data_IF_415805600759
#
_entry.id   IF_415805600759
#
_cell.length_a   1.000
_cell.length_b   1.000
_cell.length_c   1.000
_cell.angle_alpha   90.00
_cell.angle_beta   90.00
_cell.angle_gamma   90.00
#
_symmetry.space_group_name_H-M   'P 1'
#
loop_
_entity.id
_entity.type
_entity.pdbx_description
1 polymer ?
#
# COMPACT_ATOMS: atom_id res chain seq x y z
N UNK A 1 14.77 17.52 -0.79
CA UNK A 1 14.08 17.28 -1.97
C UNK A 1 14.47 17.50 -2.93
N UNK A 2 13.60 16.87 -3.63
CA UNK A 2 14.02 16.75 -5.30
C UNK A 2 13.70 18.15 -6.15
N UNK A 3 14.31 19.63 -6.56
CA UNK A 3 14.14 19.98 -7.30
C UNK A 3 12.84 20.06 -8.48
N UNK A 4 11.88 18.80 -8.08
CA UNK A 4 10.48 18.37 -9.65
C UNK A 4 9.37 20.44 -9.71
N UNK A 5 9.26 21.02 -8.65
CA UNK A 5 8.45 22.20 -8.58
C UNK A 5 9.31 23.32 -8.68
N UNK A 6 9.06 23.89 -9.92
CA UNK A 6 9.63 25.33 -10.69
C UNK A 6 8.61 26.10 -10.93
N UNK A 7 8.87 27.52 -10.84
CA UNK A 7 8.58 28.53 -11.77
C UNK A 7 9.06 29.10 -12.30
N UNK A 8 10.39 29.00 -13.00
CA UNK A 8 11.05 29.51 -13.89
C UNK A 8 11.31 28.30 -14.28
N UNK A 9 11.85 28.78 -15.71
CA UNK A 9 12.49 27.82 -17.23
C UNK A 9 13.54 27.32 -16.52
N UNK A 10 13.97 26.05 -17.02
CA UNK A 10 15.15 25.40 -16.85
C UNK A 10 16.25 24.99 -18.23
N UNK A 11 17.19 24.16 -17.89
CA UNK A 11 17.61 24.50 -19.45
C UNK A 11 17.56 23.19 -20.26
N UNK A 12 16.30 22.17 -19.42
CA UNK A 12 15.35 21.07 -19.85
C UNK A 12 14.52 21.67 -21.95
N UNK A 13 14.51 20.81 -22.28
CA UNK A 13 13.34 20.28 -22.90
C UNK A 13 12.19 20.86 -22.71
N UNK A 14 11.33 22.01 -22.97
CA UNK A 14 10.33 22.36 -22.35
C UNK A 14 8.97 21.73 -23.23
N UNK A 15 8.30 20.50 -22.36
CA UNK A 15 7.22 19.75 -22.83
C UNK A 15 5.86 20.32 -22.27
N UNK A 16 4.87 20.67 -23.59
CA UNK A 16 3.94 20.92 -23.72
C UNK A 16 2.85 20.13 -23.71
N UNK A 17 1.49 20.25 -23.15
CA UNK A 17 0.48 19.36 -24.36
C UNK A 17 -0.18 20.75 -24.94
N UNK A 18 -1.09 20.23 -26.42
CA UNK A 18 -1.43 20.68 -27.17
C UNK A 18 -2.70 19.95 -27.92
N UNK A 19 -3.70 20.46 -27.20
CA UNK A 19 -4.73 19.55 -27.52
C UNK A 19 -5.41 20.25 -28.82
N UNK A 20 -6.12 19.00 -29.87
CA UNK A 20 -6.40 19.63 -31.07
C UNK A 20 -7.22 20.71 -31.46
N UNK A 21 -7.31 21.89 -31.90
CA UNK A 21 -7.78 22.97 -31.93
C UNK A 21 -8.15 23.76 -31.03
N UNK A 22 -7.09 23.75 -29.61
CA UNK A 22 -7.25 24.35 -28.53
C UNK A 22 -6.03 25.12 -28.25
N UNK A 23 -6.18 26.51 -28.12
CA UNK A 23 -4.65 26.93 -27.96
C UNK A 23 -3.79 26.98 -28.97
N UNK A 24 -4.01 27.19 -30.26
CA UNK A 24 -3.21 27.30 -31.78
C UNK A 24 -2.13 28.05 -31.47
N UNK A 25 -0.91 27.51 -31.15
CA UNK A 25 0.14 28.63 -31.53
C UNK A 25 0.97 28.69 -32.71
N UNK A 26 2.06 28.90 -33.32
CA UNK A 26 2.35 29.39 -34.10
C UNK A 26 3.51 28.35 -35.08
N UNK A 27 3.38 27.26 -33.65
CA UNK A 27 4.42 25.77 -34.07
C UNK A 27 3.51 24.95 -34.71
N UNK A 28 1.96 25.19 -34.67
CA UNK A 28 0.97 24.01 -34.85
C UNK A 28 0.52 23.47 -35.71
N UNK A 29 1.37 23.66 -36.68
CA UNK A 29 1.33 23.58 -38.47
C UNK A 29 2.29 22.25 -37.97
N UNK A 30 3.40 22.43 -37.65
CA UNK A 30 4.53 21.60 -37.81
C UNK A 30 4.31 20.29 -37.08
N UNK A 31 3.58 20.29 -35.82
CA UNK A 31 3.54 19.74 -35.16
C UNK A 31 2.71 18.09 -35.87
N UNK A 32 3.12 16.99 -35.04
CA UNK A 32 2.58 15.67 -35.75
C UNK A 32 1.13 15.47 -34.71
N UNK A 33 0.25 15.46 -35.67
CA UNK A 33 -0.96 15.49 -35.36
C UNK A 33 -1.55 14.43 -35.14
N UNK A 34 -0.47 13.57 -34.18
CA UNK A 34 -1.54 12.07 -33.82
C UNK A 34 -1.50 11.88 -32.17
N UNK A 35 -2.16 11.29 -31.70
CA UNK A 35 -2.51 11.40 -30.08
C UNK A 35 -1.55 10.55 -29.58
N UNK A 36 -0.85 11.44 -28.34
CA UNK A 36 0.26 11.31 -27.44
C UNK A 36 1.65 11.27 -28.29
N UNK A 37 2.04 11.81 -29.64
CA UNK A 37 2.94 11.91 -30.41
C UNK A 37 3.76 12.85 -29.99
N UNK A 38 4.69 13.04 -29.60
CA UNK A 38 5.75 14.31 -29.42
C UNK A 38 6.14 14.55 -30.19
N UNK A 39 6.58 15.69 -30.68
CA UNK A 39 7.16 16.46 -31.64
C UNK A 39 8.41 17.81 -31.07
N UNK A 40 9.60 17.19 -30.89
CA UNK A 40 10.52 18.25 -30.95
C UNK A 40 10.98 19.07 -31.83
N UNK A 41 10.87 20.71 -31.37
CA UNK A 41 11.84 21.45 -31.47
C UNK A 41 13.10 22.09 -30.81
N UNK A 42 14.18 21.38 -31.28
CA UNK A 42 15.37 21.53 -30.76
C UNK A 42 16.19 22.78 -30.81
N UNK A 43 15.86 23.34 -31.60
CA UNK A 43 16.57 25.11 -31.56
C UNK A 43 15.88 25.66 -30.91
N UNK A 44 14.34 25.79 -30.41
CA UNK A 44 13.72 26.22 -29.50
C UNK A 44 13.46 25.71 -27.98
N UNK A 45 14.66 24.57 -27.88
CA UNK A 45 14.01 23.93 -26.24
C UNK A 45 12.89 23.57 -26.62
N UNK A 46 12.01 23.24 -27.48
CA UNK A 46 10.66 23.30 -26.79
C UNK A 46 10.22 21.59 -27.52
N UNK A 47 9.11 21.64 -26.89
CA UNK A 47 8.02 19.93 -27.24
C UNK A 47 6.68 19.77 -27.46
N UNK A 48 5.72 19.23 -28.19
CA UNK A 48 4.79 19.10 -27.34
C UNK A 48 4.32 17.98 -27.72
N UNK A 49 3.66 17.53 -27.06
CA UNK A 49 2.41 16.18 -27.07
C UNK A 49 1.18 16.61 -27.23
N UNK A 50 0.96 16.06 -28.63
CA UNK A 50 -0.33 16.17 -29.08
C UNK A 50 -1.90 15.03 -28.81
N UNK A 51 -2.71 15.61 -28.54
CA UNK A 51 -3.94 15.42 -28.02
C UNK A 51 -5.19 15.57 -28.70
N UNK A 52 -5.48 14.47 -28.94
CA UNK A 52 -6.72 14.42 -30.64
C UNK A 52 -7.80 15.44 -29.48
N UNK A 53 -8.18 14.55 -28.38
CA UNK A 53 -9.58 14.95 -27.00
C UNK A 53 -9.48 15.32 -26.10
N UNK A 54 -9.85 15.61 -25.12
CA UNK A 54 -9.37 16.26 -23.47
C UNK A 54 -9.46 14.83 -23.24
N UNK A 55 -9.10 14.88 -21.75
CA UNK A 55 -9.17 13.79 -21.01
C UNK A 55 -10.48 13.34 -20.42
N UNK A 56 -10.85 11.76 -20.35
CA UNK A 56 -11.97 11.25 -19.74
C UNK A 56 -11.60 10.97 -18.36
N UNK A 57 -10.57 10.89 -17.66
CA UNK A 57 -10.75 11.15 -16.33
C UNK A 57 -9.20 11.45 -16.26
N UNK A 58 -8.85 11.16 -14.66
CA UNK A 58 -7.36 10.81 -14.37
C UNK A 58 -6.50 9.87 -14.84
N UNK A 59 -6.82 8.43 -15.08
CA UNK A 59 -6.46 7.29 -15.49
C UNK A 59 -5.89 7.96 -17.03
N UNK A 60 -6.54 8.17 -17.74
CA UNK A 60 -6.22 8.79 -19.54
C UNK A 60 -4.74 9.54 -19.20
N UNK A 61 -5.31 10.56 -18.50
CA UNK A 61 -3.53 11.53 -18.28
C UNK A 61 -2.26 10.31 -17.60
N UNK A 62 -2.77 9.38 -16.29
CA UNK A 62 -2.23 8.72 -15.96
C UNK A 62 -1.71 7.56 -17.11
N UNK A 63 -2.23 7.42 -17.81
CA UNK A 63 -1.96 6.47 -19.45
C UNK A 63 -0.88 7.28 -20.19
N UNK A 64 -1.22 8.94 -20.48
CA UNK A 64 -0.22 9.27 -21.59
C UNK A 64 1.15 9.54 -20.37
N UNK A 65 0.94 9.51 -19.54
CA UNK A 65 2.16 10.01 -18.81
C UNK A 65 3.38 8.88 -18.79
N UNK A 66 2.94 7.34 -18.36
CA UNK A 66 3.37 6.43 -18.31
C UNK A 66 3.60 5.47 -19.61
N UNK A 67 3.10 5.85 -20.84
CA UNK A 67 2.95 5.18 -22.15
C UNK A 67 3.77 5.95 -23.01
N UNK A 68 3.39 7.65 -23.04
CA UNK A 68 4.07 8.35 -23.80
C UNK A 68 5.46 9.45 -23.42
N UNK A 69 5.52 9.87 -22.37
CA UNK A 69 6.11 10.94 -21.65
C UNK A 69 7.43 9.89 -20.91
N UNK A 70 7.20 9.38 -19.99
CA UNK A 70 8.37 8.43 -19.49
C UNK A 70 8.98 7.26 -20.08
N UNK A 71 8.52 6.93 -21.51
CA UNK A 71 8.90 6.06 -22.27
C UNK A 71 9.76 6.56 -23.58
N UNK A 72 9.45 8.13 -23.32
CA UNK A 72 10.65 8.77 -24.58
C UNK A 72 12.08 9.03 -24.71
N UNK A 73 12.51 8.81 -23.36
CA UNK A 73 14.26 8.42 -23.32
C UNK A 73 14.60 9.84 -23.12
N UNK A 74 14.08 11.24 -22.49
CA UNK A 74 14.41 12.38 -22.40
C UNK A 74 14.15 12.80 -21.38
N UNK A 75 15.09 14.25 -21.15
CA UNK A 75 14.81 15.28 -19.67
C UNK A 75 14.27 16.15 -20.08
N UNK A 76 13.04 16.22 -19.88
CA UNK A 76 11.95 17.12 -19.82
C UNK A 76 11.52 18.15 -18.66
N UNK A 77 11.65 19.56 -18.76
CA UNK A 77 10.80 20.08 -18.01
C UNK A 77 9.27 20.14 -18.81
N UNK A 78 8.50 19.88 -17.45
CA UNK A 78 6.91 19.90 -17.97
C UNK A 78 6.01 21.25 -17.75
N UNK A 79 5.15 21.84 -18.72
CA UNK A 79 4.74 22.73 -18.41
C UNK A 79 3.36 22.38 -17.72
N UNK A 80 2.62 21.79 -16.48
CA UNK A 80 1.65 21.67 -16.05
C UNK A 80 0.73 21.73 -16.86
N UNK A 81 0.53 23.07 -16.83
CA UNK A 81 -0.64 24.14 -16.56
C UNK A 81 -1.27 24.12 -18.34
N UNK A 82 -0.25 23.33 -18.97
CA UNK A 82 -0.88 22.82 -20.06
C UNK A 82 -1.50 21.48 -20.51
N UNK A 83 -1.76 20.73 -19.35
CA UNK A 83 -2.55 19.63 -19.31
C UNK A 83 -3.67 19.62 -18.16
N UNK A 84 -4.53 20.76 -18.00
CA UNK A 84 -5.51 21.11 -17.61
C UNK A 84 -6.84 21.35 -18.35
N UNK A 85 -7.67 20.67 -17.96
CA UNK A 85 -9.14 20.98 -19.42
C UNK A 85 -9.82 20.93 -18.12
N UNK A 86 -11.40 21.20 -18.42
CA UNK A 86 -13.04 21.06 -18.08
C UNK A 86 -12.60 19.47 -16.77
N UNK A 87 -12.57 18.72 -16.90
CA UNK A 87 -12.71 17.46 -16.53
C UNK A 87 -11.35 17.33 -14.99
N UNK A 88 -10.27 17.85 -15.41
CA UNK A 88 -8.90 17.68 -14.55
C UNK A 88 -8.03 19.05 -14.27
N UNK A 89 -8.86 19.39 -12.84
CA UNK A 89 -7.75 20.65 -12.82
C UNK A 89 -6.32 19.93 -12.28
N UNK A 90 -5.62 21.46 -12.21
CA UNK A 90 -4.15 21.61 -12.05
C UNK A 90 -3.53 21.04 -10.73
N UNK A 91 -4.73 20.83 -9.71
CA UNK A 91 -4.30 20.02 -8.77
C UNK A 91 -4.32 18.30 -9.14
N UNK A 92 -5.05 17.90 -9.62
CA UNK A 92 -5.27 16.71 -10.28
C UNK A 92 -3.80 16.47 -11.05
N UNK A 93 -3.74 17.29 -12.41
CA UNK A 93 -2.30 17.14 -13.36
C UNK A 93 -1.24 17.33 -12.14
N UNK A 94 -1.08 17.98 -11.31
CA UNK A 94 -0.10 17.93 -10.20
C UNK A 94 0.01 16.54 -9.59
N UNK A 95 -0.64 16.02 -9.29
CA UNK A 95 -1.07 14.84 -8.53
C UNK A 95 -0.48 13.80 -9.44
N UNK A 96 -1.16 13.66 -10.73
CA UNK A 96 -0.72 12.63 -11.58
C UNK A 96 0.64 12.36 -12.15
N UNK A 97 1.65 13.64 -12.32
CA UNK A 97 3.03 13.26 -12.29
C UNK A 97 3.84 13.50 -11.22
N UNK A 98 3.74 14.28 -10.09
CA UNK A 98 4.42 13.50 -9.19
C UNK A 98 4.73 12.39 -8.51
N UNK A 99 3.20 11.64 -8.62
CA UNK A 99 3.07 10.39 -8.06
C UNK A 99 3.29 9.13 -9.61
N UNK A 100 3.52 9.57 -10.72
CA UNK A 100 4.07 8.59 -11.69
C UNK A 100 5.57 8.72 -11.67
N UNK A 101 6.25 10.43 -12.16
CA UNK A 101 7.48 10.56 -12.18
C UNK A 101 8.26 10.11 -11.21
N UNK A 102 8.16 10.20 -9.91
CA UNK A 102 8.67 9.97 -8.67
C UNK A 102 8.68 8.33 -8.76
N UNK A 103 7.44 7.52 -9.18
CA UNK A 103 7.15 5.97 -9.11
C UNK A 103 8.21 5.26 -9.82
N UNK A 104 8.14 6.19 -11.57
CA UNK A 104 9.36 5.27 -12.55
C UNK A 104 10.75 6.01 -12.01
N UNK A 105 10.74 7.46 -11.31
CA UNK A 105 12.36 7.39 -11.13
C UNK A 105 12.83 6.43 -10.25
N UNK A 106 12.09 5.78 -9.27
CA UNK A 106 12.26 4.76 -8.41
C UNK A 106 13.53 4.10 -8.65
N UNK A 107 14.87 4.38 -7.65
CA UNK A 107 15.71 3.64 -7.66
C UNK A 107 15.32 1.95 -6.62
N UNK A 108 14.76 0.86 -6.95
CA UNK A 108 14.33 -0.46 -6.13
C UNK A 108 15.44 -1.04 -5.85
N UNK A 109 15.41 -2.19 -5.06
CA UNK A 109 16.48 -3.13 -4.83
C UNK A 109 16.57 -3.79 -5.86
N UNK A 110 17.92 -4.36 -6.46
CA UNK A 110 18.48 -5.08 -7.29
C UNK A 110 20.10 -5.09 -7.20
N UNK A 111 20.54 -6.50 -7.76
CA UNK A 111 22.22 -7.06 -7.64
C UNK A 111 22.63 -6.95 -9.40
N UNK A 112 21.45 -6.34 -10.48
CA UNK A 112 22.42 -6.07 -11.84
C UNK A 112 23.38 -5.42 -11.69
N UNK A 113 24.30 -6.06 -12.85
CA UNK A 113 25.56 -5.20 -12.92
C UNK A 113 25.63 -4.46 -13.71
N UNK A 114 24.76 -3.55 -14.13
CA UNK A 114 24.44 -2.26 -15.37
C UNK A 114 23.04 -1.89 -14.59
N UNK A 115 22.63 -0.86 -14.63
CA UNK A 115 21.22 -0.13 -14.47
C UNK A 115 20.87 1.04 -15.07
N UNK A 116 19.99 0.94 -16.27
CA UNK A 116 19.82 1.76 -16.79
C UNK A 116 19.66 3.27 -16.64
N UNK A 117 19.94 4.28 -16.89
CA UNK A 117 20.12 5.89 -16.10
C UNK A 117 18.58 6.36 -16.56
N UNK A 118 17.95 6.61 -15.62
CA UNK A 118 17.18 7.74 -15.06
C UNK A 118 16.73 8.65 -15.82
N UNK A 119 15.56 9.30 -16.89
CA UNK A 119 15.52 10.28 -16.70
C UNK A 119 15.25 11.51 -16.05
N UNK A 120 15.63 12.38 -16.05
CA UNK A 120 15.36 13.85 -15.19
C UNK A 120 14.32 14.51 -15.83
N UNK A 121 13.43 14.68 -14.75
CA UNK A 121 12.02 15.77 -14.87
C UNK A 121 12.09 16.61 -13.86
N UNK A 122 11.48 17.90 -14.53
CA UNK A 122 10.98 19.22 -13.69
C UNK A 122 9.58 19.26 -13.80
N UNK A 123 8.83 20.48 -13.18
CA UNK A 123 7.46 20.61 -13.38
C UNK A 123 7.52 22.34 -13.56
N UNK A 124 7.36 22.95 -14.50
CA UNK A 124 7.12 24.14 -14.73
C UNK A 124 5.06 24.79 -14.15
N UNK A 125 5.53 25.50 -13.29
CA UNK A 125 3.87 26.54 -12.44
C UNK A 125 4.24 27.39 -12.56
N UNK A 126 2.50 27.70 -12.98
CA UNK A 126 2.80 29.22 -13.18
C UNK A 126 3.14 30.32 -12.21
N UNK A 127 2.77 29.87 -10.55
CA UNK A 127 3.10 30.27 -9.65
C UNK A 127 3.55 29.53 -8.45
N UNK A 128 3.47 29.75 -6.99
CA UNK A 128 3.95 28.70 -5.97
C UNK A 128 2.48 28.76 -4.93
N UNK A 129 1.29 28.77 -5.44
CA UNK A 129 0.12 28.85 -5.01
C UNK A 129 -0.30 27.26 -4.27
N UNK A 130 0.67 26.46 -5.67
CA UNK A 130 0.40 25.03 -5.08
C UNK A 130 1.62 24.11 -4.85
N UNK A 131 2.40 25.08 -4.42
CA UNK A 131 4.03 24.46 -3.80
C UNK A 131 3.91 23.50 -2.64
N UNK A 132 3.04 23.39 -1.66
CA UNK A 132 2.68 22.97 -0.28
C UNK A 132 2.03 21.23 -0.72
N UNK A 133 0.95 21.68 -1.56
CA UNK A 133 0.43 20.42 -2.62
C UNK A 133 1.19 19.46 -3.05
N UNK A 134 1.94 20.39 -3.94
CA UNK A 134 3.55 19.50 -4.38
C UNK A 134 4.03 18.86 -3.32
N UNK A 135 4.32 19.68 -2.24
CA UNK A 135 5.24 18.96 -1.33
C UNK A 135 4.64 17.83 -0.63
N UNK A 136 3.55 17.46 -0.74
CA UNK A 136 2.07 16.72 0.20
C UNK A 136 2.61 15.69 -0.93
N UNK A 137 2.07 15.08 -2.13
CA UNK A 137 2.19 14.68 -3.18
C UNK A 137 3.77 14.15 -3.00
N UNK A 138 5.35 15.11 -3.23
CA UNK A 138 6.29 14.76 -3.27
C UNK A 138 6.72 12.99 -1.59
N UNK A 139 6.28 13.83 -0.83
CA UNK A 139 6.37 12.80 0.95
C UNK A 139 5.36 12.11 0.42
N UNK A 140 4.34 11.88 0.26
CA UNK A 140 3.60 10.51 -0.25
C UNK A 140 4.66 9.72 -1.11
N UNK A 141 4.78 10.68 -2.36
CA UNK A 141 5.65 9.34 -3.63
C UNK A 141 6.58 8.61 -3.14
N UNK A 142 7.43 9.69 -2.30
CA UNK A 142 9.20 8.92 -1.80
C UNK A 142 8.64 7.95 -0.85
N UNK A 143 7.73 8.07 -0.42
CA UNK A 143 7.66 7.03 0.66
C UNK A 143 6.89 5.75 0.32
N UNK A 144 5.79 6.12 -0.63
CA UNK A 144 5.44 4.76 -1.56
C UNK A 144 6.59 4.01 -2.51
N UNK A 145 7.94 4.44 -2.61
CA UNK A 145 8.91 4.00 -3.25
C UNK A 145 9.74 3.58 -1.67
N UNK A 146 9.72 3.72 -0.96
CA UNK A 146 10.54 3.00 0.16
C UNK A 146 9.87 1.81 0.42
N UNK A 147 8.21 1.68 0.52
CA UNK A 147 7.48 0.74 0.46
C UNK A 147 7.92 -0.26 -0.39
N UNK A 148 7.78 0.23 -1.49
CA UNK A 148 8.11 -0.87 -3.13
C UNK A 148 9.30 -1.45 -2.81
N UNK A 149 10.69 -0.27 -2.42
CA UNK A 149 11.78 -1.28 -2.14
C UNK A 149 12.28 -2.10 -1.65
N UNK A 150 11.05 -2.34 0.04
CA UNK A 150 11.12 -3.32 0.75
C UNK A 150 10.12 -4.31 0.54
N UNK A 151 9.32 -4.31 -0.56
CA UNK A 151 8.20 -5.43 -1.19
C UNK A 151 8.82 -6.23 -2.25
N UNK A 152 10.33 -5.50 -2.88
CA UNK A 152 10.64 -6.53 -4.34
C UNK A 152 11.70 -6.96 -3.54
N UNK A 153 12.43 -6.88 -2.52
CA UNK A 153 13.68 -7.66 -1.72
C UNK A 153 12.82 -9.19 -1.04
N UNK A 154 13.91 -9.99 -2.31
CA UNK A 154 13.69 -11.02 -2.08
C UNK A 154 14.04 -11.59 -0.34
N UNK A 155 13.47 -12.47 0.39
CA UNK A 155 13.24 -12.95 1.77
C UNK A 155 14.72 -13.22 2.37
N UNK A 156 15.51 -13.56 1.44
CA UNK A 156 17.21 -13.58 2.00
C UNK A 156 17.97 -12.53 2.06
N UNK A 157 17.54 -11.64 1.54
CA UNK A 157 17.61 -9.97 1.59
C UNK A 157 16.95 -9.15 2.89
N UNK A 158 15.50 -9.39 3.35
CA UNK A 158 14.32 -9.06 3.96
C UNK A 158 13.76 -10.13 4.45
N UNK A 159 13.94 -10.82 5.46
CA UNK A 159 13.51 -11.63 6.38
C UNK A 159 12.93 -11.11 7.34
N UNK A 160 12.07 -11.74 8.75
CA UNK A 160 11.42 -11.07 9.63
C UNK A 160 12.12 -10.39 10.64
N UNK A 161 12.92 -10.64 10.40
CA UNK A 161 14.70 -9.99 11.48
C UNK A 161 15.27 -8.19 11.32
N UNK A 162 15.34 -9.01 9.18
CA UNK A 162 16.08 -7.46 8.99
C UNK A 162 14.70 -6.65 8.46
N UNK A 163 13.37 -7.17 8.17
CA UNK A 163 12.47 -5.87 7.79
C UNK A 163 12.23 -5.53 8.98
N UNK A 164 12.22 -5.79 10.08
CA UNK A 164 12.46 -4.94 11.76
C UNK A 164 13.16 -3.72 11.54
N UNK A 165 14.44 -4.30 11.71
CA UNK A 165 15.53 -3.50 11.95
C UNK A 165 15.69 -2.27 10.66
N UNK A 166 14.98 -3.08 9.33
CA UNK A 166 14.49 -1.26 8.41
C UNK A 166 13.67 -0.30 8.56
N UNK A 167 12.57 -1.24 9.28
CA UNK A 167 11.80 0.01 9.39
C UNK A 167 12.49 0.61 10.63
N UNK A 168 13.14 0.30 11.76
CA UNK A 168 13.71 0.78 12.68
C UNK A 168 14.30 2.21 12.42
N UNK A 169 15.12 2.01 11.75
CA UNK A 169 16.27 2.57 10.98
C UNK A 169 16.19 3.66 10.38
N UNK A 170 15.04 3.17 9.34
CA UNK A 170 14.33 4.32 8.39
C UNK A 170 13.43 5.55 9.30
N UNK A 171 12.90 5.06 10.70
CA UNK A 171 11.74 5.91 11.22
C UNK A 171 12.98 6.28 12.01
N UNK A 172 13.99 6.27 12.62
CA UNK A 172 14.87 7.05 13.38
C UNK A 172 15.16 8.22 13.78
N UNK A 173 14.75 9.21 12.78
CA UNK A 173 14.67 10.30 12.08
C UNK A 173 13.02 11.09 12.79
N UNK A 174 12.33 10.59 12.22
CA UNK A 174 10.80 10.86 12.03
C UNK A 174 10.17 11.65 13.16
N UNK A 175 9.86 12.68 13.44
CA UNK A 175 9.77 13.44 14.74
C UNK A 175 8.26 12.60 15.30
N UNK A 176 8.47 12.93 16.57
CA UNK A 176 7.15 12.90 17.27
C UNK A 176 6.37 10.86 16.70
N UNK A 177 7.59 9.86 16.82
CA UNK A 177 7.32 8.75 16.23
C UNK A 177 8.26 7.64 17.20
N UNK A 178 7.39 6.83 17.61
CA UNK A 178 8.56 5.85 18.09
C UNK A 178 8.29 4.38 17.65
N UNK A 179 9.07 3.51 17.77
CA UNK A 179 9.29 2.33 17.50
C UNK A 179 9.86 1.37 18.19
N UNK A 180 9.01 0.39 18.63
CA UNK A 180 9.28 -0.84 19.40
C UNK A 180 9.26 -1.92 18.79
N UNK A 181 10.02 -2.94 18.81
CA UNK A 181 10.44 -4.34 18.15
C UNK A 181 9.63 -5.07 19.37
N UNK A 182 8.71 -5.88 19.14
CA UNK A 182 8.09 -7.04 20.15
C UNK A 182 9.58 -8.26 19.42
N UNK A 183 10.42 -9.13 20.42
CA UNK A 183 10.88 -10.07 20.04
C UNK A 183 10.37 -11.50 20.87
N UNK A 184 10.50 -12.93 19.76
CA UNK A 184 9.71 -13.74 20.15
C UNK A 184 9.18 -13.93 21.93
N UNK A 185 10.27 -13.49 22.72
CA UNK A 185 9.98 -13.68 24.17
C UNK A 185 8.78 -12.84 24.18
N UNK A 186 8.30 -11.63 24.06
CA UNK A 186 7.97 -10.46 24.03
C UNK A 186 6.46 -11.20 23.68
N UNK A 187 6.06 -11.52 22.02
CA UNK A 187 5.19 -11.58 21.82
C UNK A 187 4.58 -13.10 22.30
N UNK A 188 5.45 -14.09 22.90
CA UNK A 188 5.23 -15.05 23.59
C UNK A 188 4.57 -14.13 25.49
N UNK A 189 4.88 -13.11 25.55
CA UNK A 189 4.37 -12.92 27.29
C UNK A 189 3.63 -12.40 26.96
N UNK A 190 2.69 -11.62 25.64
CA UNK A 190 1.73 -10.97 25.23
C UNK A 190 0.70 -11.97 25.45
N UNK A 191 0.71 -13.30 24.86
CA UNK A 191 0.05 -14.20 24.41
C UNK A 191 -0.12 -14.55 22.75
N UNK A 192 0.23 -13.68 22.28
CA UNK A 192 0.47 -13.42 20.23
C UNK A 192 0.10 -15.24 19.82
N UNK A 193 -0.11 -16.25 20.54
CA UNK A 193 0.33 -17.87 20.01
C UNK A 193 -0.51 -17.66 18.76
N UNK A 194 -0.90 -17.09 18.00
CA UNK A 194 -1.05 -17.44 16.72
C UNK A 194 0.01 -17.38 15.64
N UNK A 195 0.99 -15.61 15.51
CA UNK A 195 2.08 -15.35 15.13
C UNK A 195 3.08 -17.00 15.23
N UNK A 196 3.48 -17.18 16.96
CA UNK A 196 3.77 -17.98 17.14
C UNK A 196 3.95 -19.54 16.40
N UNK A 197 2.35 -19.58 16.47
CA UNK A 197 1.99 -21.01 15.51
C UNK A 197 2.61 -21.02 13.70
N UNK A 198 2.31 -19.84 13.74
CA UNK A 198 2.85 -19.74 11.96
C UNK A 198 4.65 -19.48 11.91
N UNK A 199 5.24 -19.36 12.81
CA UNK A 199 6.39 -19.29 13.00
C UNK A 199 7.09 -20.68 13.16
N UNK A 200 6.09 -21.53 13.61
CA UNK A 200 6.79 -22.93 13.75
C UNK A 200 8.16 -23.10 12.82
N UNK A 201 7.29 -23.23 12.27
CA UNK A 201 8.47 -23.98 10.63
C UNK A 201 9.89 -23.03 10.28
N UNK A 202 9.80 -22.25 10.26
CA UNK A 202 11.24 -21.13 10.46
C UNK A 202 11.95 -21.07 11.34
N UNK A 203 13.38 -21.04 10.60
CA UNK A 203 14.57 -20.61 11.04
C UNK A 203 14.80 -19.04 11.59
N UNK A 204 14.09 -18.28 11.56
CA UNK A 204 13.79 -16.68 11.42
C UNK A 204 12.51 -16.55 13.16
N UNK A 205 13.21 -15.63 13.71
CA UNK A 205 12.32 -15.34 14.66
C UNK A 205 11.05 -14.40 14.46
N UNK A 206 10.04 -14.49 14.52
CA UNK A 206 9.32 -13.28 14.29
C UNK A 206 9.31 -12.25 14.89
N UNK A 207 8.56 -10.88 14.35
CA UNK A 207 8.85 -9.98 14.61
C UNK A 207 7.64 -9.31 14.69
N UNK A 208 7.07 -8.24 15.73
CA UNK A 208 6.00 -7.70 15.98
C UNK A 208 6.61 -5.93 16.28
N UNK A 209 6.37 -5.05 14.82
CA UNK A 209 6.83 -3.95 15.04
C UNK A 209 5.48 -2.91 15.26
N UNK A 210 5.77 -2.47 16.45
CA UNK A 210 4.69 -1.22 16.72
C UNK A 210 5.05 0.29 16.80
N UNK A 211 4.76 0.92 15.84
CA UNK A 211 4.91 2.11 15.57
C UNK A 211 4.01 3.06 15.84
N UNK A 212 4.11 4.37 16.82
CA UNK A 212 3.30 5.32 17.06
C UNK A 212 3.88 6.78 16.92
N UNK A 213 2.85 7.29 16.73
CA UNK A 213 3.04 8.50 16.07
C UNK A 213 2.03 9.48 16.98
N UNK A 214 2.37 10.68 17.10
CA UNK A 214 1.83 11.62 18.20
C UNK A 214 1.45 12.47 18.02
N UNK A 215 0.95 13.33 16.55
CA UNK A 215 0.96 14.27 16.34
C UNK A 215 -0.71 15.02 16.90
N UNK A 216 -1.40 14.47 17.72
CA UNK A 216 -2.18 15.60 18.16
C UNK A 216 -2.11 14.78 19.78
N UNK A 217 -1.16 15.17 20.85
CA UNK A 217 -0.97 14.30 22.50
C UNK A 217 -2.69 14.69 23.02
N UNK A 218 -3.34 16.17 22.86
CA UNK A 218 -4.76 16.27 23.83
C UNK A 218 -5.72 15.31 23.44
N UNK A 219 -5.59 14.75 21.51
CA UNK A 219 -7.00 14.18 21.63
C UNK A 219 -6.58 12.46 21.81
N UNK A 220 -7.56 12.18 22.48
CA UNK A 220 -7.60 10.79 22.74
C UNK A 220 -8.28 9.50 21.59
N UNK A 221 -8.89 9.86 20.23
CA UNK A 221 -8.81 9.19 19.39
C UNK A 221 -7.19 8.74 18.75
N UNK A 222 -7.29 7.45 18.59
CA UNK A 222 -6.29 6.91 17.51
C UNK A 222 -6.97 5.75 16.44
N UNK A 223 -6.01 5.97 15.28
CA UNK A 223 -6.34 5.03 14.49
C UNK A 223 -5.32 4.13 14.44
N UNK A 224 -5.39 2.80 14.52
CA UNK A 224 -4.15 1.47 14.81
C UNK A 224 -4.29 1.18 13.17
N UNK A 225 -3.87 0.75 12.76
CA UNK A 225 -3.41 -0.05 11.06
C UNK A 225 -2.37 -1.41 11.45
N UNK A 226 -2.92 -2.37 10.93
CA UNK A 226 -2.59 -3.57 11.15
C UNK A 226 -2.13 -4.05 10.07
N UNK A 227 -0.71 -4.50 9.98
CA UNK A 227 -0.66 -4.95 8.84
C UNK A 227 -0.03 -6.43 8.32
N UNK A 228 -0.51 -7.43 7.46
CA UNK A 228 0.18 -8.40 6.95
C UNK A 228 1.09 -8.44 7.01
N UNK A 229 2.34 -9.17 7.62
CA UNK A 229 4.07 -9.14 7.36
C UNK A 229 4.67 -10.71 7.23
N UNK A 230 3.72 -11.40 6.51
CA UNK A 230 4.56 -12.51 5.76
C UNK A 230 5.89 -12.27 4.69
N UNK A 231 6.53 -12.31 5.10
CA UNK A 231 8.27 -12.32 4.43
C UNK A 231 8.04 -13.26 3.28
N UNK A 232 7.38 -14.53 3.25
CA UNK A 232 7.54 -15.61 2.23
C UNK A 232 6.64 -16.43 2.77
N UNK A 233 5.54 -16.89 1.95
CA UNK A 233 4.44 -17.88 2.70
C UNK A 233 4.69 -19.04 1.31
N UNK A 234 4.93 -20.45 2.17
CA UNK A 234 5.38 -21.13 1.55
C UNK A 234 3.96 -22.55 1.31
N UNK A 235 3.06 -21.57 2.05
CA UNK A 235 1.63 -22.48 2.54
C UNK A 235 1.85 -23.37 4.04
N UNK A 236 3.07 -23.73 4.09
CA UNK A 236 3.47 -24.23 5.37
C UNK A 236 3.41 -25.73 5.35
N UNK A 237 2.83 -26.73 6.18
CA UNK A 237 2.57 -28.10 5.36
C UNK A 237 1.25 -28.26 4.39
N UNK A 238 0.58 -27.12 4.36
CA UNK A 238 -0.11 -27.25 3.31
C UNK A 238 0.09 -26.45 1.75
N UNK A 239 1.50 -26.83 1.57
CA UNK A 239 2.45 -26.62 0.64
C UNK A 239 1.70 -25.71 -0.75
N UNK A 240 1.70 -24.51 -1.09
CA UNK A 240 1.28 -24.22 -2.36
C UNK A 240 1.82 -24.93 -3.60
N UNK A 241 2.30 -25.91 -3.93
CA UNK A 241 2.79 -26.25 -4.82
C UNK A 241 3.62 -25.62 -5.59
N UNK A 242 3.73 -25.67 -7.05
CA UNK A 242 5.28 -25.37 -8.07
C UNK A 242 5.03 -23.57 -7.70
N UNK A 243 3.99 -22.50 -7.70
CA UNK A 243 4.50 -21.62 -8.10
C UNK A 243 4.33 -21.01 -6.74
N UNK A 244 5.29 -20.48 -6.68
CA UNK A 244 5.57 -19.76 -5.21
C UNK A 244 6.49 -18.23 -5.41
N UNK A 245 6.43 -17.72 -6.99
CA UNK A 245 7.00 -16.70 -7.29
C UNK A 245 5.88 -16.21 -6.84
N UNK A 246 6.23 -14.61 -6.32
CA UNK A 246 5.97 -13.70 -5.92
C UNK A 246 5.25 -13.49 -4.52
N UNK A 247 5.44 -14.74 -3.89
CA UNK A 247 4.88 -14.53 -2.20
C UNK A 247 6.23 -13.90 -1.37
N UNK A 248 7.26 -13.57 -2.13
CA UNK A 248 7.73 -12.33 -1.12
C UNK A 248 7.10 -10.78 -0.86
N UNK A 249 6.01 -11.39 -2.22
CA UNK A 249 5.17 -9.49 -1.63
C UNK A 249 4.20 -9.91 -0.52
N UNK A 250 3.55 -11.29 -0.08
CA UNK A 250 2.97 -11.31 1.17
C UNK A 250 3.17 -10.80 2.42
N UNK A 251 4.36 -9.91 2.64
CA UNK A 251 4.42 -8.90 3.62
C UNK A 251 4.15 -7.26 3.31
N UNK A 252 2.96 -7.24 2.45
CA UNK A 252 2.94 -5.85 1.37
C UNK A 252 2.34 -5.01 2.84
N UNK A 253 1.04 -5.80 3.45
CA UNK A 253 0.14 -5.19 3.96
C UNK A 253 1.18 -4.61 5.21
N UNK A 254 2.07 -4.79 5.66
CA UNK A 254 2.82 -4.36 6.82
C UNK A 254 3.58 -3.04 6.56
N UNK A 255 4.14 -3.25 5.10
CA UNK A 255 5.05 -2.02 4.72
C UNK A 255 4.09 -0.85 4.53
N UNK A 256 3.15 -1.43 3.99
CA UNK A 256 2.17 -0.32 3.08
C UNK A 256 1.60 0.43 4.41
N UNK A 257 1.00 -0.27 5.77
CA UNK A 257 0.83 0.58 6.86
C UNK A 257 1.63 1.40 8.06
N UNK A 258 3.08 0.73 7.47
CA UNK A 258 4.22 1.35 7.84
C UNK A 258 4.28 2.61 7.36
N UNK A 259 4.31 2.67 5.82
CA UNK A 259 4.72 3.67 5.39
C UNK A 259 3.71 5.29 4.98
N UNK A 260 2.38 4.55 5.22
CA UNK A 260 0.90 5.61 5.06
C UNK A 260 1.47 6.18 6.18
N UNK A 261 1.98 5.79 7.93
CA UNK A 261 1.94 6.71 9.19
C UNK A 261 3.22 7.37 8.88
N UNK A 262 4.55 6.67 8.15
CA UNK A 262 5.45 7.31 7.95
C UNK A 262 5.25 8.83 7.05
N UNK A 263 3.98 9.10 5.96
CA UNK A 263 3.64 9.76 5.63
C UNK A 263 3.11 10.90 6.42
N UNK A 264 1.95 10.22 7.06
CA UNK A 264 1.16 11.28 8.20
C UNK A 264 2.34 12.18 8.98
N UNK A 265 3.02 10.74 9.45
CA UNK A 265 4.03 12.33 10.48
C UNK A 265 5.21 13.06 9.52
N UNK A 266 5.97 12.93 8.35
CA UNK A 266 6.35 13.51 7.47
C UNK A 266 5.17 14.88 7.25
N UNK A 267 4.31 14.67 7.08
CA UNK A 267 2.94 15.84 6.85
C UNK A 267 2.71 16.79 7.99
N UNK A 268 2.92 16.46 9.16
CA UNK A 268 3.17 16.71 10.37
C UNK A 268 1.00 17.02 10.88
N UNK A 269 0.65 15.90 10.50
CA UNK A 269 -1.29 15.81 10.44
C UNK A 269 -1.06 15.62 12.31
N UNK A 270 -2.33 16.37 12.24
CA UNK A 270 -2.81 16.68 13.84
C UNK A 270 -3.59 15.65 14.14
N UNK A 271 -2.85 14.13 14.25
CA UNK A 271 -3.64 12.84 14.13
C UNK A 271 -2.64 12.06 15.13
N UNK A 272 -3.40 11.05 15.90
CA UNK A 272 -2.81 10.01 16.59
C UNK A 272 -2.65 8.64 15.31
N UNK A 273 -1.52 8.14 15.17
CA UNK A 273 -1.60 7.18 14.11
C UNK A 273 -0.54 5.90 15.27
N UNK A 274 -0.97 4.73 15.10
CA UNK A 274 -0.10 3.60 15.31
C UNK A 274 -0.18 2.25 14.78
N UNK A 275 0.97 1.52 13.85
CA UNK A 275 0.82 0.47 13.55
C UNK A 275 1.65 -0.74 14.01
N UNK A 276 1.04 -1.88 13.68
CA UNK A 276 1.66 -3.24 14.22
C UNK A 276 1.58 -3.89 13.29
N UNK A 277 3.19 -4.21 12.44
CA UNK A 277 3.49 -4.93 11.91
C UNK A 277 3.84 -6.78 12.54
N UNK A 278 2.70 -7.39 11.97
CA UNK A 278 2.82 -8.94 12.01
C UNK A 278 3.82 -9.59 11.68
N UNK A 279 4.55 -9.64 11.69
CA UNK A 279 6.59 -10.78 10.64
C UNK A 279 6.63 -11.87 10.99
N UNK A 280 6.49 -12.73 10.01
CA UNK A 280 7.00 -13.61 10.17
C UNK A 280 7.21 -14.17 8.82
N UNK A 281 7.77 -15.67 8.43
CA UNK A 281 7.27 -16.23 7.23
C UNK A 281 6.72 -17.27 7.50
N UNK A 282 6.04 -18.23 6.97
CA UNK A 282 5.45 -19.38 6.51
C UNK A 282 6.13 -20.56 5.71
N UNK A 283 6.94 -21.15 6.78
CA UNK A 283 7.80 -21.99 6.26
C UNK A 283 7.18 -23.54 6.72
N UNK A 284 7.37 -24.66 5.77
CA UNK A 284 7.93 -25.78 6.03
C UNK A 284 9.43 -26.67 6.56
N UNK A 285 8.85 -26.89 7.93
CA UNK A 285 9.88 -27.55 8.68
C UNK A 285 9.55 -28.73 9.71
N UNK A 286 10.48 -29.50 10.50
CA UNK A 286 9.83 -30.43 11.42
C UNK A 286 8.69 -30.09 12.38
N UNK A 287 9.51 -28.74 12.70
CA UNK A 287 8.22 -28.53 13.68
C UNK A 287 7.41 -27.32 13.21
N UNK A 288 6.75 -27.29 12.01
CA UNK A 288 5.98 -26.19 11.29
C UNK A 288 4.35 -27.17 12.28
N UNK A 289 3.10 -25.96 11.99
CA UNK A 289 1.76 -26.35 12.51
C UNK A 289 1.69 -27.05 11.86
N UNK A 290 0.50 -27.97 12.19
CA UNK A 290 -0.22 -29.10 11.38
C UNK A 290 -1.92 -28.82 11.54
N UNK A 291 -2.43 -29.02 10.51
CA UNK A 291 -3.82 -29.10 10.11
C UNK A 291 -4.27 -30.05 12.07
N UNK A 292 -5.50 -29.45 12.10
CA UNK A 292 -5.97 -30.04 13.42
C UNK A 292 -4.69 -29.19 14.84
N UNK A 293 -4.14 -28.76 14.60
CA UNK A 293 -3.63 -27.80 15.72
C UNK A 293 -4.23 -26.35 15.95
N UNK A 294 -4.51 -26.47 17.67
CA UNK A 294 -5.16 -25.74 18.13
C UNK A 294 -4.76 -25.02 18.91
N UNK A 295 -4.78 -23.48 19.01
CA UNK A 295 -3.78 -22.46 19.64
C UNK A 295 -5.00 -21.86 20.28
N UNK A 296 -4.36 -20.70 21.47
CA UNK A 296 -5.08 -20.08 22.17
C UNK A 296 -4.52 -18.52 21.62
N UNK A 297 -6.01 -17.96 21.41
CA UNK A 297 -5.19 -16.18 20.06
C UNK A 297 -4.68 -15.36 21.66
N UNK A 298 -4.30 -14.13 21.41
CA UNK A 298 -4.17 -12.72 22.27
C UNK A 298 -5.66 -12.38 23.00
N UNK A 299 -6.72 -12.67 22.28
CA UNK A 299 -8.14 -12.43 22.99
C UNK A 299 -8.35 -13.14 23.86
N UNK A 300 -7.85 -14.28 23.87
CA UNK A 300 -8.04 -15.83 24.77
C UNK A 300 -9.24 -16.82 23.86
N UNK A 301 -9.54 -16.10 22.07
CA UNK A 301 -9.95 -17.12 21.50
C UNK A 301 -9.71 -18.33 21.59
N UNK A 302 -9.77 -19.72 20.96
CA UNK A 302 -9.28 -20.75 20.69
C UNK A 302 -9.08 -21.13 19.32
N UNK A 303 -8.37 -21.53 18.57
CA UNK A 303 -8.40 -21.47 16.98
C UNK A 303 -7.60 -22.60 16.40
N UNK A 304 -8.72 -23.55 15.84
CA UNK A 304 -7.69 -24.52 15.34
C UNK A 304 -7.64 -24.30 14.09
N UNK A 305 -6.20 -24.58 13.10
CA UNK A 305 -5.70 -24.68 12.24
C UNK A 305 -6.24 -25.43 11.28
N UNK A 306 -6.62 -25.46 9.92
CA UNK A 306 -7.62 -26.62 9.20
C UNK A 306 -6.22 -26.53 8.00
N UNK A 307 -5.95 -25.18 7.78
CA UNK A 307 -5.24 -25.00 6.56
C UNK A 307 -4.28 -24.17 6.55
N UNK A 308 -3.00 -24.41 6.64
CA UNK A 308 -1.70 -23.39 6.95
C UNK A 308 -1.32 -22.69 6.00
N UNK A 309 -1.92 -22.62 4.99
CA UNK A 309 -1.49 -21.54 4.25
C UNK A 309 -3.06 -20.31 4.27
N UNK A 310 -3.63 -20.70 4.76
CA UNK A 310 -4.46 -19.08 6.01
C UNK A 310 -3.70 -18.59 6.94
N UNK A 311 -2.44 -18.88 7.33
CA UNK A 311 -1.84 -18.15 7.97
C UNK A 311 -1.75 -16.56 7.87
N UNK A 312 -2.21 -15.24 7.19
CA UNK A 312 -1.75 -14.16 7.34
C UNK A 312 -3.27 -14.02 8.29
N UNK A 313 -4.34 -14.45 8.20
CA UNK A 313 -5.46 -14.38 9.16
C UNK A 313 -4.76 -14.55 10.97
N UNK A 314 -4.38 -15.33 11.26
CA UNK A 314 -3.72 -16.08 12.06
C UNK A 314 -3.08 -14.70 12.71
N UNK A 315 -1.93 -13.97 11.79
CA UNK A 315 -0.67 -13.46 12.77
C UNK A 315 -1.76 -12.02 12.71
N UNK A 316 -2.39 -11.74 11.77
CA UNK A 316 -3.78 -10.46 12.19
C UNK A 316 -4.41 -10.45 12.61
N UNK A 317 -4.96 -11.31 13.52
CA UNK A 317 -5.85 -11.81 14.54
C UNK A 317 -4.94 -11.08 16.03
N UNK A 318 -3.84 -11.70 16.18
CA UNK A 318 -3.33 -11.36 17.42
C UNK A 318 -2.88 -9.72 17.33
N UNK A 319 -2.59 -9.15 16.07
CA UNK A 319 -1.91 -7.83 15.65
C UNK A 319 -3.21 -7.05 16.19
N UNK A 320 -4.58 -7.25 15.37
CA UNK A 320 -5.90 -6.94 16.22
C UNK A 320 -6.40 -6.57 17.38
N UNK A 321 -6.06 -7.36 18.21
CA UNK A 321 -6.44 -8.03 19.72
C UNK A 321 -5.22 -6.46 20.37
N UNK A 322 -4.02 -6.95 19.40
CA UNK A 322 -3.36 -5.55 20.60
C UNK A 322 -3.21 -4.18 20.28
N UNK A 323 -3.96 -3.87 18.97
CA UNK A 323 -4.33 -2.82 18.22
C UNK A 323 -5.00 -2.19 19.65
N UNK A 324 -6.19 -2.86 19.67
CA UNK A 324 -7.62 -2.83 20.55
C UNK A 324 -7.40 -2.29 21.83
N UNK A 325 -6.40 -3.68 22.52
CA UNK A 325 -6.19 -3.85 23.92
C UNK A 325 -4.93 -2.96 24.41
N UNK A 326 -4.19 -3.04 23.52
CA UNK A 326 -3.11 -2.67 23.99
C UNK A 326 -2.28 -0.93 23.97
N UNK A 327 -2.68 -0.88 22.30
CA UNK A 327 -2.90 0.61 22.04
C UNK A 327 -4.09 1.40 21.69
N UNK A 328 -5.03 0.73 22.42
CA UNK A 328 -6.36 1.83 23.04
C UNK A 328 -6.59 2.11 21.52
N UNK A 329 -6.79 1.38 20.55
CA UNK A 329 -7.51 2.00 19.22
C UNK A 329 -8.64 2.31 19.43
N UNK A 330 -9.09 3.53 18.54
CA UNK A 330 -10.58 4.00 18.69
C UNK A 330 -11.13 3.82 16.98
N UNK A 331 -10.35 3.43 16.00
CA UNK A 331 -10.44 2.79 14.36
C UNK A 331 -9.31 1.58 14.33
N UNK A 332 -9.40 0.37 14.00
CA UNK A 332 -8.96 -0.38 13.67
C UNK A 332 -9.05 -0.10 12.06
N UNK A 333 -7.52 -0.49 11.00
CA UNK A 333 -7.86 -0.62 9.97
C UNK A 333 -6.84 -2.15 9.83
N UNK A 334 -7.08 -2.66 8.80
CA UNK A 334 -5.74 -3.57 8.66
C UNK A 334 -5.36 -3.57 7.13
N UNK A 335 -4.43 -4.18 6.73
CA UNK A 335 -4.13 -4.03 4.95
C UNK A 335 -3.39 -5.33 4.88
N UNK A 336 -3.67 -6.79 3.78
CA UNK A 336 -3.13 -7.22 3.92
C UNK A 336 -3.09 -7.85 2.11
N UNK A 337 -2.21 -9.00 1.84
CA UNK A 337 -2.32 -9.69 0.83
C UNK A 337 -2.96 -11.12 1.35
N UNK A 338 -3.85 -10.98 1.36
CA UNK A 338 -4.95 -12.10 2.44
C UNK A 338 -5.71 -13.40 1.39
N UNK A 339 -6.42 -13.35 0.52
CA UNK A 339 -7.05 -14.10 -0.49
C UNK A 339 -6.63 -14.08 -1.55
N UNK A 340 -6.45 -15.47 -2.08
CA UNK A 340 -6.96 -15.88 -3.77
C UNK A 340 -8.05 -15.36 -4.09
N UNK A 341 -9.74 -15.08 -3.64
CA UNK A 341 -10.80 -15.25 -3.66
C UNK A 341 -10.97 -13.80 -3.80
N UNK A 342 -10.46 -12.79 -3.15
CA UNK A 342 -10.14 -11.46 -3.68
C UNK A 342 -10.29 -11.21 -4.97
N UNK A 343 -8.85 -11.67 -5.58
CA UNK A 343 -8.30 -11.96 -6.45
C UNK A 343 -8.74 -12.34 -7.77
N UNK A 344 -9.97 -13.25 -7.44
CA UNK A 344 -10.50 -13.30 -8.45
C UNK A 344 -12.07 -12.92 -8.76
N UNK A 345 -12.24 -12.20 -7.31
CA UNK A 345 -13.49 -11.11 -7.21
C UNK A 345 -13.82 -10.14 -8.12
N UNK A 346 -12.60 -9.44 -7.83
CA UNK A 346 -12.07 -8.19 -8.16
C UNK A 346 -10.65 -8.08 -9.26
N UNK A 347 -10.24 -8.96 -9.59
CA UNK A 347 -8.83 -8.52 -10.82
C UNK A 347 -7.73 -8.10 -9.84
N UNK A 348 -7.01 -7.41 -10.70
CA UNK A 348 -6.31 -6.55 -10.32
C UNK A 348 -6.01 -5.19 -10.32
N UNK A 349 -7.51 -4.55 -10.49
CA UNK A 349 -8.32 -3.79 -10.56
C UNK A 349 -8.72 -3.10 -9.25
N UNK A 350 -9.13 -3.38 -8.42
CA UNK A 350 -9.94 -2.90 -7.03
C UNK A 350 -9.49 -3.59 -6.00
N UNK A 351 -8.72 -3.45 -5.06
CA UNK A 351 -8.79 -3.22 -3.21
C UNK A 351 -10.20 -3.60 -2.95
N UNK A 352 -10.33 -4.78 -1.96
CA UNK A 352 -11.46 -5.28 -1.47
C UNK A 352 -11.81 -4.59 -0.03
N UNK A 353 -12.76 -4.14 0.32
CA UNK A 353 -12.45 -3.33 1.76
C UNK A 353 -13.62 -3.99 2.62
N UNK A 354 -14.05 -3.96 3.43
CA UNK A 354 -15.20 -4.40 4.34
C UNK A 354 -14.63 -3.88 5.80
N UNK A 355 -16.02 -2.88 5.98
CA UNK A 355 -16.01 -2.10 6.98
C UNK A 355 -17.18 -2.62 7.72
N UNK A 356 -17.20 -2.88 9.13
CA UNK A 356 -17.68 -2.38 10.11
C UNK A 356 -18.97 -1.65 10.51
N UNK A 357 -18.03 0.02 9.80
CA UNK A 357 -19.03 1.36 9.98
C UNK A 357 -19.56 1.93 9.14
N UNK A 358 -20.43 1.59 8.59
CA UNK A 358 -20.40 2.70 7.14
C UNK A 358 -20.27 4.33 7.13
N UNK A 359 -20.30 4.70 8.91
CA UNK A 359 -19.40 6.34 8.44
C UNK A 359 -18.03 6.12 8.18
N UNK A 360 -17.62 5.29 8.61
CA UNK A 360 -16.09 4.70 8.24
C UNK A 360 -15.79 4.64 6.84
N UNK A 361 -16.52 3.46 6.34
CA UNK A 361 -16.63 3.41 5.06
C UNK A 361 -16.88 4.54 3.99
N UNK A 362 -17.56 5.37 4.49
CA UNK A 362 -18.02 6.87 3.50
C UNK A 362 -16.64 7.82 3.36
N UNK A 363 -16.22 7.72 4.63
CA UNK A 363 -14.76 8.56 5.04
C UNK A 363 -13.57 7.88 4.14
N UNK A 364 -13.45 6.04 3.88
CA UNK A 364 -12.28 5.57 3.46
C UNK A 364 -12.73 5.58 1.85
N UNK A 365 -13.58 5.51 1.87
CA UNK A 365 -14.28 5.36 0.03
C UNK A 365 -14.01 7.56 -0.52
N UNK A 366 -14.17 8.30 0.19
CA UNK A 366 -14.10 9.20 -0.35
C UNK A 366 -12.45 9.82 -0.25
N UNK A 367 -11.58 9.06 0.32
CA UNK A 367 -10.17 9.15 0.58
C UNK A 367 -9.57 8.62 -0.65
N UNK A 368 -10.32 7.35 -1.04
CA UNK A 368 -9.95 6.94 -1.84
C UNK A 368 -9.88 7.31 -3.45
N UNK A 369 -11.66 7.72 -3.52
CA UNK A 369 -11.32 8.63 -4.40
C UNK A 369 -10.53 9.91 -4.45
N UNK A 370 -10.13 10.87 -3.63
CA UNK A 370 -9.00 11.53 -3.46
C UNK A 370 -7.67 11.21 -3.78
N UNK A 371 -7.69 9.82 -3.18
CA UNK A 371 -6.26 8.90 -3.87
C UNK A 371 -6.31 9.04 -5.18
N UNK A 372 -7.05 8.79 -5.81
CA UNK A 372 -7.37 7.97 -7.33
C UNK A 372 -7.04 6.37 -7.53
N UNK A 373 -7.50 5.60 -6.25
CA UNK A 373 -6.99 4.49 -6.11
C UNK A 373 -8.46 3.71 -6.12
N UNK A 374 -8.41 3.04 -6.42
CA UNK A 374 -10.00 1.97 -6.85
C UNK A 374 -9.96 0.85 -5.73
N UNK A 375 -10.95 1.53 -5.19
CA UNK A 375 -11.30 0.02 -3.65
C UNK A 375 -13.27 -0.17 -4.20
N UNK A 376 -13.15 -1.74 -3.78
CA UNK A 376 -14.72 -1.76 -3.66
C UNK A 376 -15.50 -2.57 -2.29
N UNK A 377 -16.68 -1.94 -1.80
CA UNK A 377 -16.86 -2.66 -0.90
C UNK A 377 -17.55 -4.16 -0.67
N UNK A 378 -16.85 -4.63 0.14
CA UNK A 378 -17.35 -6.03 0.05
C UNK A 378 -18.42 -6.33 1.69
N UNK A 379 -19.36 -7.44 1.25
CA UNK A 379 -20.40 -7.22 2.20
C UNK A 379 -19.71 -8.57 3.70
N UNK A 380 -20.10 -7.86 4.78
CA UNK A 380 -20.31 -8.69 5.73
C UNK A 380 -21.61 -9.05 6.04
N UNK A 381 -21.46 -10.15 6.48
CA UNK A 381 -22.58 -11.29 6.57
C UNK A 381 -22.40 -12.11 8.01
N UNK A 382 -23.37 -13.05 8.55
CA UNK A 382 -22.68 -14.15 9.62
C UNK A 382 -22.94 -15.07 8.69
N UNK A 383 -24.17 -15.31 8.22
CA UNK A 383 -23.45 -16.61 7.34
C UNK A 383 -21.98 -16.96 6.43
N UNK A 384 -21.62 -15.65 6.59
CA UNK A 384 -19.75 -15.71 5.91
C UNK A 384 -19.27 -16.39 7.68
N UNK A 385 -19.82 -16.15 8.66
CA UNK A 385 -19.07 -16.13 9.65
C UNK A 385 -19.24 -17.84 10.22
N UNK A 386 -20.35 -17.94 9.81
CA UNK A 386 -20.60 -20.03 10.21
C UNK A 386 -19.56 -20.76 9.76
N UNK A 387 -18.91 -20.28 8.74
CA UNK A 387 -18.33 -21.62 8.47
C UNK A 387 -16.77 -21.53 9.77
N UNK A 388 -16.64 -20.30 10.02
CA UNK A 388 -15.55 -20.15 11.06
C UNK A 388 -15.87 -21.12 12.15
N UNK A 389 -17.42 -21.47 12.40
CA UNK A 389 -17.58 -22.04 13.76
C UNK A 389 -17.60 -23.20 13.94
N UNK A 390 -16.98 -24.26 13.12
CA UNK A 390 -17.17 -25.51 12.86
C UNK A 390 -16.67 -26.46 12.96
N UNK A 391 -15.30 -25.73 13.96
CA UNK A 391 -14.45 -26.92 14.66
C UNK A 391 -15.61 -27.79 15.55
N UNK A 392 -15.24 -29.05 16.30
CA UNK A 392 -15.83 -29.32 17.53
C UNK A 392 -14.48 -28.88 18.41
N UNK A 393 -13.46 -28.61 18.46
CA UNK A 393 -12.39 -28.38 19.28
C UNK A 393 -11.80 -26.90 19.79
N UNK A 394 -12.10 -26.14 18.71
CA UNK A 394 -11.94 -24.62 19.40
C UNK A 394 -13.15 -23.70 18.87
N UNK A 395 -13.01 -22.61 19.38
CA UNK A 395 -14.36 -21.95 19.40
C UNK A 395 -14.13 -21.08 17.21
N UNK A 396 -13.00 -21.39 17.02
CA UNK A 396 -12.98 -20.98 15.95
C UNK A 396 -12.04 -22.16 14.72
N UNK A 397 -12.17 -21.93 13.55
CA UNK A 397 -11.37 -22.68 12.78
C UNK A 397 -10.89 -21.53 11.62
N UNK A 398 -9.58 -21.80 10.77
CA UNK A 398 -8.74 -20.73 10.40
C UNK A 398 -9.46 -20.20 8.69
N UNK A 399 -9.82 -21.76 8.42
CA UNK A 399 -10.21 -21.93 7.06
C UNK A 399 -11.39 -22.96 7.21
N UNK A 400 -12.36 -22.75 6.00
CA UNK A 400 -12.92 -24.01 5.46
C UNK A 400 -13.30 -24.14 3.91
N UNK A 401 -12.51 -25.35 3.65
CA UNK A 401 -12.62 -25.92 2.37
C UNK A 401 -13.94 -26.09 1.39
N UNK A 402 -15.08 -26.20 2.13
CA UNK A 402 -16.24 -26.41 1.78
C UNK A 402 -17.15 -24.62 1.38
N UNK A 403 -16.22 -23.50 1.99
CA UNK A 403 -16.33 -22.40 1.53
C UNK A 403 -15.75 -22.01 0.31
N UNK A 404 -16.36 -21.33 -0.40
CA UNK A 404 -16.23 -20.62 -2.10
C UNK A 404 -15.60 -19.45 -1.53
N UNK A 405 -16.55 -18.18 -0.72
CA UNK A 405 -16.54 -16.98 0.17
C UNK A 405 -15.46 -16.92 0.45
N UNK A 406 -14.05 -17.43 0.55
CA UNK A 406 -13.30 -17.08 1.40
C UNK A 406 -12.71 -15.43 1.72
N UNK A 407 -13.01 -14.82 0.94
CA UNK A 407 -12.21 -13.49 1.38
C UNK A 407 -13.27 -12.99 2.30
N UNK A 408 -15.01 -13.74 2.16
CA UNK A 408 -15.60 -12.88 3.00
C UNK A 408 -15.70 -13.58 4.47
N UNK A 409 -15.19 -14.94 4.94
CA UNK A 409 -14.77 -15.80 5.57
C UNK A 409 -14.05 -15.22 6.29
N UNK A 410 -13.01 -14.96 5.73
CA UNK A 410 -11.38 -14.06 6.13
C UNK A 410 -11.61 -12.76 6.66
N UNK A 411 -12.66 -12.27 6.49
CA UNK A 411 -13.14 -11.06 6.85
C UNK A 411 -13.65 -11.22 7.84
N UNK A 412 -14.65 -12.22 8.05
CA UNK A 412 -15.33 -12.69 9.59
C UNK A 412 -14.84 -13.11 10.95
N UNK A 413 -13.55 -13.17 10.02
CA UNK A 413 -12.75 -14.51 10.92
C UNK A 413 -12.22 -13.16 11.61
N UNK A 414 -11.61 -12.28 10.78
CA UNK A 414 -10.70 -11.06 11.83
C UNK A 414 -11.86 -10.57 12.30
N UNK A 415 -12.45 -10.22 12.25
CA UNK A 415 -13.58 -8.98 12.82
C UNK A 415 -13.93 -9.46 14.22
N UNK A 416 -13.86 -11.14 14.49
CA UNK A 416 -13.64 -11.55 15.67
C UNK A 416 -12.45 -11.38 17.20
N UNK A 417 -11.55 -10.51 16.81
CA UNK A 417 -10.45 -10.55 16.91
C UNK A 417 -10.14 -8.92 17.10
N UNK A 418 -11.20 -7.74 16.82
CA UNK A 418 -11.67 -6.55 16.95
C UNK A 418 -11.86 -5.70 18.10
N UNK A 419 -12.22 -7.05 19.05
CA UNK A 419 -12.85 -6.25 20.81
C UNK A 419 -13.72 -5.14 20.65
N UNK A 420 -14.81 -5.01 19.61
CA UNK A 420 -15.85 -4.42 18.89
C UNK A 420 -15.14 -3.00 18.29
N UNK A 421 -14.15 -2.39 18.46
CA UNK A 421 -13.56 -1.33 18.01
C UNK A 421 -14.18 -1.37 16.19
N UNK A 422 -14.58 0.13 15.58
CA UNK A 422 -14.94 -0.19 14.50
C UNK A 422 -13.71 -0.38 13.80
N UNK A 423 -14.06 -0.97 12.60
CA UNK A 423 -12.94 -1.47 12.33
C UNK A 423 -13.20 -2.15 10.38
N UNK A 424 -11.82 -1.89 9.85
CA UNK A 424 -12.06 -1.81 8.37
C UNK A 424 -10.90 -3.08 7.82
N UNK A 425 -11.10 -3.94 7.20
CA UNK A 425 -10.25 -4.43 6.76
C UNK A 425 -10.24 -4.09 4.61
N UNK A 426 -8.44 -4.28 4.38
CA UNK A 426 -8.42 -3.92 3.40
C UNK A 426 -7.37 -5.27 2.63
N UNK A 427 -8.04 -6.03 1.87
CA UNK A 427 -7.61 -7.32 1.10
C UNK A 427 -6.75 -6.80 -0.02
N UNK A 428 -5.62 -6.34 -0.48
CA UNK A 428 -4.63 -6.17 -1.23
C UNK A 428 -3.99 -7.09 -2.10
N UNK A 429 -4.77 -8.77 -1.99
CA UNK A 429 -4.30 -9.54 -2.97
C UNK A 429 -3.99 -9.18 -4.51
N UNK A 430 -4.51 -8.28 -4.64
CA UNK A 430 -4.77 -8.74 -6.08
C UNK A 430 -4.02 -7.21 -6.97
N UNK A 431 -3.77 -5.95 -6.14
CA UNK A 431 -3.16 -4.80 -6.33
C UNK A 431 -2.19 -4.60 -5.73
N UNK A 432 -1.54 -5.29 -4.52
CA UNK A 432 -0.05 -5.09 -4.13
C UNK A 432 1.16 -5.30 -5.38
N UNK A 433 1.16 -5.60 -6.08
CA UNK A 433 2.02 -5.94 -7.69
C UNK A 433 1.25 -6.34 -8.44
N UNK A 434 1.75 -5.65 -9.81
CA UNK A 434 1.45 -5.52 -10.73
C UNK A 434 2.12 -6.55 -11.44
N UNK A 435 1.86 -7.68 -12.38
CA UNK A 435 2.78 -8.61 -13.00
C UNK A 435 4.40 -8.12 -12.74
N UNK A 436 4.41 -8.78 -11.01
CA UNK A 436 5.83 -8.68 -10.66
C UNK A 436 6.64 -7.15 -9.70
N UNK A 437 5.78 -6.28 -10.23
CA UNK A 437 6.26 -5.07 -9.73
C UNK A 437 5.25 -4.55 -8.39
N UNK A 438 6.12 -4.14 -7.53
CA UNK A 438 5.53 -3.40 -6.57
C UNK A 438 4.84 -2.22 -6.59
N UNK A 439 3.77 -1.96 -6.42
CA UNK A 439 2.43 -1.23 -6.56
C UNK A 439 2.82 -0.55 -5.17
N UNK A 440 2.68 -0.28 -3.48
CA UNK A 440 2.55 0.74 -2.67
C UNK A 440 1.20 0.98 -2.36
N UNK A 441 0.31 0.15 -3.10
CA UNK A 441 -1.76 0.71 -2.78
C UNK A 441 -1.90 0.90 -1.51
N UNK A 442 -3.29 1.69 -1.75
CA UNK A 442 -3.67 2.47 -0.77
C UNK A 442 -2.46 3.18 0.56
N UNK A 443 -1.53 3.76 0.10
CA UNK A 443 -0.89 4.71 0.56
C UNK A 443 -1.29 5.82 0.94
N UNK A 444 -1.76 6.29 -0.23
CA UNK A 444 -2.37 7.87 -0.38
C UNK A 444 -4.16 7.34 0.17
N UNK A 445 -4.72 6.85 0.20
CA UNK A 445 -5.96 6.09 0.55
C UNK A 445 -5.45 6.33 1.82
N UNK A 446 -4.82 5.72 3.02
CA UNK A 446 -4.69 5.89 3.95
C UNK A 446 -4.34 6.56 4.79
N UNK A 447 -3.47 7.58 3.91
CA UNK A 447 -2.90 9.22 4.43
C UNK A 447 -4.19 9.95 4.45
N UNK A 448 -5.10 9.53 2.84
CA UNK A 448 -6.03 11.03 3.26
C UNK A 448 -7.23 10.34 3.89
N UNK A 449 -7.70 9.20 4.32
CA UNK A 449 -8.50 8.87 5.72
C UNK A 449 -8.20 9.21 6.46
N UNK A 450 -6.59 8.85 6.80
CA UNK A 450 -6.08 9.47 8.36
C UNK A 450 -6.27 10.80 8.53
N UNK A 451 -6.20 12.14 7.51
CA UNK A 451 -6.49 13.15 7.31
C UNK A 451 -7.94 14.08 7.57
N UNK A 452 -8.74 12.55 6.75
CA UNK A 452 -10.95 13.21 6.89
C UNK A 452 -10.74 12.88 8.55
N UNK A 453 -10.31 12.39 9.17
CA UNK A 453 -10.98 11.47 10.28
C UNK A 453 -10.87 12.40 11.57
#
# INVERSE_FOLDING_TARGET
>A
MSNLYSTKRDEKILLKAQFKGLNVNEDYEILAKKNGQITELLDKKLAYIYLDEKFEDYDDLVSIIDTKILTKGRDYQIDLSTFVDDKLKIEDVLKAFYSRVIFESAELFNIKKEVPKKNIYSFLMPDDSLLELAKKYEIIALNRNKCRNLQVMPENYCNSEQLAEFIKNDFKTVENVSVKILKKKDIKKFGMNLILAVNRGSTHEPRVVVIEYKGDPWNGKKTVIIGKGITFDTGGVNTKGYHMEGMKYDMSGSVIAAYALKSVAELKLKKNVAVVMCITDNRLDGDAALPENVYKSMSGISVEITDTDAEGRLVMADGLTYGAKVLNATTLVDVATLTGAVLRALGSTYSGIWSTNDQNWDIFNKAAQKAHEKVWRMPLHDDFHEPNTESIMADLQNYNNSEKSDCNTAAMFLKQFTEEVPYIHCDVAGTADLKGKPQGVLIDTLVEFISLK
#
